data_IF_818606645359
#
_entry.id   IF_818606645359
#
_cell.length_a   1.000
_cell.length_b   1.000
_cell.length_c   1.000
_cell.angle_alpha   90.00
_cell.angle_beta   90.00
_cell.angle_gamma   90.00
#
_symmetry.space_group_name_H-M   'P 1'
#
loop_
_entity.id
_entity.type
_entity.pdbx_description
1 polymer ?
#
# COMPACT_ATOMS: atom_id res chain seq x y z
N UNK A 1 7.44 -35.01 -5.30
CA UNK A 1 7.04 -34.38 -6.81
C UNK A 1 5.92 -33.48 -6.37
N UNK A 2 5.00 -33.84 -5.64
CA UNK A 2 3.71 -32.68 -5.08
C UNK A 2 4.26 -31.22 -5.01
N UNK A 3 5.07 -31.23 -4.16
CA UNK A 3 5.85 -29.68 -3.30
C UNK A 3 6.48 -29.10 -4.91
N UNK A 4 7.25 -29.99 -5.53
CA UNK A 4 7.75 -29.66 -6.45
C UNK A 4 7.00 -28.62 -7.70
N UNK A 5 5.80 -29.29 -8.19
CA UNK A 5 4.73 -28.50 -8.97
C UNK A 5 3.83 -27.61 -8.28
N UNK A 6 4.07 -27.37 -7.05
CA UNK A 6 3.32 -25.86 -6.36
C UNK A 6 4.22 -25.16 -6.83
N UNK A 7 5.64 -25.15 -6.49
CA UNK A 7 6.71 -24.38 -7.16
C UNK A 7 6.76 -23.85 -8.24
N UNK A 8 6.26 -24.77 -9.44
CA UNK A 8 6.77 -24.82 -10.73
C UNK A 8 5.56 -24.01 -10.97
N UNK A 9 3.96 -23.99 -10.46
CA UNK A 9 2.92 -23.48 -10.54
C UNK A 9 3.45 -21.92 -10.48
N UNK A 10 4.01 -21.26 -9.41
CA UNK A 10 4.78 -20.07 -8.81
C UNK A 10 5.17 -19.46 -9.38
N UNK A 11 6.53 -20.46 -9.85
CA UNK A 11 7.41 -19.82 -11.16
C UNK A 11 7.26 -19.31 -12.42
N UNK A 12 5.96 -20.14 -13.03
CA UNK A 12 4.84 -19.93 -14.05
C UNK A 12 4.03 -18.93 -14.32
N UNK A 13 3.53 -18.65 -13.39
CA UNK A 13 3.04 -17.27 -12.77
C UNK A 13 3.42 -16.36 -12.58
N UNK A 14 5.21 -16.04 -12.07
CA UNK A 14 6.17 -15.34 -12.19
C UNK A 14 6.18 -14.35 -13.63
N UNK A 15 6.40 -15.78 -14.67
CA UNK A 15 6.74 -15.35 -15.92
C UNK A 15 5.70 -15.37 -16.61
N UNK A 16 4.24 -15.60 -16.51
CA UNK A 16 2.97 -15.06 -17.26
C UNK A 16 3.34 -13.55 -16.51
N UNK A 17 3.02 -13.31 -15.42
CA UNK A 17 3.29 -11.51 -15.42
C UNK A 17 3.85 -10.78 -15.81
N UNK A 18 5.24 -11.29 -15.76
CA UNK A 18 6.70 -10.76 -16.56
C UNK A 18 5.92 -10.44 -18.06
N UNK A 19 5.21 -11.53 -18.67
CA UNK A 19 4.96 -11.20 -20.36
C UNK A 19 4.05 -9.94 -20.22
N UNK A 20 3.33 -9.91 -19.48
CA UNK A 20 2.26 -8.61 -19.14
C UNK A 20 0.63 -9.13 -19.17
N UNK A 21 0.68 -10.61 -18.86
CA UNK A 21 -0.77 -11.40 -18.61
C UNK A 21 -1.56 -10.43 -17.64
N UNK A 22 -2.56 -9.76 -17.78
CA UNK A 22 -3.90 -9.79 -16.64
C UNK A 22 -3.75 -10.84 -15.32
N UNK A 23 -3.46 -10.03 -13.95
CA UNK A 23 -3.08 -10.86 -13.17
C UNK A 23 -3.86 -11.73 -12.45
N UNK A 24 -5.22 -11.03 -12.45
CA UNK A 24 -6.16 -11.98 -11.94
C UNK A 24 -6.48 -13.02 -12.76
N UNK A 25 -6.71 -13.29 -13.75
CA UNK A 25 -6.69 -14.34 -15.01
C UNK A 25 -5.35 -15.31 -15.23
N UNK A 26 -4.12 -15.32 -14.69
CA UNK A 26 -2.99 -15.28 -14.64
C UNK A 26 -2.91 -15.91 -13.58
N UNK A 27 -3.28 -15.56 -12.24
CA UNK A 27 -2.99 -16.20 -11.10
C UNK A 27 -4.52 -17.78 -10.83
N UNK A 28 -5.87 -17.27 -11.30
CA UNK A 28 -6.58 -18.54 -11.55
C UNK A 28 -6.48 -19.41 -12.88
N UNK A 29 -6.08 -18.79 -14.00
CA UNK A 29 -5.67 -19.83 -14.57
C UNK A 29 -4.54 -20.71 -14.73
N UNK A 30 -3.46 -19.88 -14.60
CA UNK A 30 -2.07 -21.54 -14.13
C UNK A 30 -3.10 -22.19 -12.91
N UNK A 31 -3.45 -21.69 -12.02
CA UNK A 31 -3.71 -22.84 -10.76
C UNK A 31 -4.81 -23.93 -11.58
N UNK A 32 -5.91 -23.51 -12.57
CA UNK A 32 -6.63 -24.50 -12.83
C UNK A 32 -6.02 -25.24 -13.49
N UNK A 33 -5.11 -24.74 -14.64
CA UNK A 33 -4.54 -25.63 -15.60
C UNK A 33 -3.39 -26.30 -14.57
N UNK A 34 -2.65 -25.98 -13.56
CA UNK A 34 -1.83 -27.11 -13.03
C UNK A 34 -2.53 -27.87 -12.25
N UNK A 35 -3.98 -27.84 -11.62
CA UNK A 35 -4.94 -28.60 -11.04
C UNK A 35 -5.06 -29.50 -12.10
N UNK A 36 -5.61 -29.09 -13.41
CA UNK A 36 -6.06 -30.27 -14.13
C UNK A 36 -5.01 -31.01 -14.92
N UNK A 37 -3.61 -30.67 -14.87
CA UNK A 37 -2.15 -31.47 -14.79
C UNK A 37 -2.41 -32.17 -13.90
N UNK A 38 -2.26 -31.73 -13.06
CA UNK A 38 -2.27 -33.21 -11.37
C UNK A 38 -3.01 -33.77 -11.59
N UNK A 39 -4.48 -33.77 -11.45
CA UNK A 39 -5.62 -34.83 -11.61
C UNK A 39 -5.30 -36.10 -12.94
N UNK A 40 -5.02 -34.99 -13.97
CA UNK A 40 -4.46 -36.30 -15.36
C UNK A 40 -3.50 -37.32 -14.71
N UNK A 41 -1.94 -36.73 -14.02
CA UNK A 41 -0.97 -37.14 -13.25
C UNK A 41 -1.25 -38.00 -12.10
N UNK A 42 -2.56 -37.87 -11.43
CA UNK A 42 -2.34 -38.78 -10.43
C UNK A 42 -1.84 -38.23 -9.21
N UNK A 43 -1.57 -36.46 -9.15
CA UNK A 43 -0.48 -35.99 -7.98
C UNK A 43 -1.62 -34.94 -7.28
N UNK A 44 -2.87 -34.48 -7.86
CA UNK A 44 -4.09 -33.85 -7.41
C UNK A 44 -5.16 -34.40 -7.10
N UNK A 45 -5.39 -34.09 -6.05
CA UNK A 45 -7.07 -35.13 -5.08
C UNK A 45 -8.39 -33.68 -5.99
N UNK A 46 -9.15 -34.16 -6.78
CA UNK A 46 -10.10 -32.93 -7.50
C UNK A 46 -11.07 -32.28 -5.97
N UNK A 47 -11.33 -33.46 -5.30
CA UNK A 47 -11.76 -33.26 -3.90
C UNK A 47 -11.89 -31.49 -3.24
N UNK A 48 -10.12 -31.59 -3.56
CA UNK A 48 -10.11 -29.91 -3.24
C UNK A 48 -10.30 -28.50 -4.19
N UNK A 49 -10.97 -28.86 -5.14
CA UNK A 49 -11.53 -27.85 -6.16
C UNK A 49 -12.94 -27.96 -5.77
N UNK A 50 -13.85 -28.63 -4.86
CA UNK A 50 -14.69 -28.47 -4.57
C UNK A 50 -14.92 -27.17 -3.48
N UNK A 51 -13.62 -26.99 -2.48
CA UNK A 51 -13.89 -25.84 -1.66
C UNK A 51 -13.86 -24.52 -2.79
N UNK A 52 -13.98 -24.46 -3.62
CA UNK A 52 -13.62 -23.36 -4.55
C UNK A 52 -14.61 -22.66 -4.73
N UNK A 53 -16.00 -23.01 -4.76
CA UNK A 53 -17.65 -22.21 -4.88
C UNK A 53 -17.63 -21.57 -3.45
N UNK A 54 -17.03 -22.34 -2.35
CA UNK A 54 -17.26 -21.95 -0.69
C UNK A 54 -15.88 -20.49 -0.57
N UNK A 55 -14.56 -20.89 -1.18
CA UNK A 55 -13.77 -19.66 -1.09
C UNK A 55 -14.19 -18.41 -1.89
N UNK A 56 -14.73 -18.41 -3.31
CA UNK A 56 -15.09 -17.48 -4.02
C UNK A 56 -16.30 -16.55 -2.96
N UNK A 57 -17.51 -17.59 -2.53
CA UNK A 57 -17.93 -17.05 -1.68
C UNK A 57 -18.09 -15.95 -0.24
N UNK A 58 -16.74 -16.65 -0.03
CA UNK A 58 -16.26 -16.16 1.59
C UNK A 58 -15.95 -15.13 1.08
N UNK A 59 -14.80 -14.55 -0.18
CA UNK A 59 -14.08 -13.83 -0.57
C UNK A 59 -15.40 -12.63 -1.08
N UNK A 60 -16.60 -12.52 -1.91
CA UNK A 60 -17.47 -11.59 -2.00
C UNK A 60 -18.09 -11.44 -1.14
N UNK A 61 -18.41 -12.45 0.06
CA UNK A 61 -19.36 -12.02 1.41
C UNK A 61 -18.35 -11.41 2.34
N UNK A 62 -17.01 -11.15 2.23
CA UNK A 62 -16.20 -10.80 3.36
C UNK A 62 -16.71 -8.80 3.92
N UNK A 63 -17.54 -9.17 5.04
CA UNK A 63 -17.67 -7.45 5.46
C UNK A 63 -16.27 -6.64 5.23
N UNK A 64 -15.38 -7.03 6.02
CA UNK A 64 -14.31 -6.16 6.11
C UNK A 64 -13.65 -5.43 4.68
N UNK A 65 -13.80 -6.54 3.88
CA UNK A 65 -13.47 -6.10 2.46
C UNK A 65 -14.29 -5.39 1.16
N UNK A 66 -15.81 -4.67 2.27
CA UNK A 66 -16.77 -3.95 1.84
C UNK A 66 -16.05 -2.50 2.04
N UNK A 67 -15.34 -2.45 3.03
CA UNK A 67 -14.20 -0.92 3.06
C UNK A 67 -13.35 -0.80 1.70
N UNK A 68 -13.05 -1.31 1.38
CA UNK A 68 -12.21 -1.40 -0.37
C UNK A 68 -13.31 -0.31 -1.08
N UNK A 69 -14.52 -0.66 -1.93
CA UNK A 69 -14.76 0.44 -2.44
C UNK A 69 -15.26 1.38 -1.78
N UNK A 70 -15.46 1.71 -0.51
CA UNK A 70 -16.19 2.60 -0.18
C UNK A 70 -14.75 3.91 0.44
N UNK A 71 -14.24 3.11 0.26
CA UNK A 71 -11.96 4.65 0.54
C UNK A 71 -11.91 4.58 -1.36
N UNK A 72 -11.74 3.69 -2.00
CA UNK A 72 -12.21 3.81 -3.45
C UNK A 72 -12.54 5.23 -3.93
N UNK A 73 -13.95 5.14 -3.46
CA UNK A 73 -14.97 6.21 -4.04
C UNK A 73 -14.75 7.39 -3.07
N UNK A 74 -14.41 7.42 -1.77
CA UNK A 74 -13.81 8.53 -1.49
C UNK A 74 -12.79 9.24 -1.96
N UNK A 75 -11.00 8.37 -2.41
CA UNK A 75 -10.20 9.02 -2.82
C UNK A 75 -10.66 9.62 -4.20
N UNK A 76 -11.25 8.79 -5.31
CA UNK A 76 -11.54 9.44 -6.07
C UNK A 76 -12.47 10.51 -6.37
N UNK A 77 -13.55 10.58 -5.49
CA UNK A 77 -14.20 11.81 -4.95
C UNK A 77 -13.22 13.25 -4.56
N UNK A 78 -12.85 12.59 -3.62
CA UNK A 78 -11.83 13.89 -3.06
C UNK A 78 -10.78 14.52 -4.74
N UNK A 79 -10.13 13.23 -5.24
CA UNK A 79 -8.67 13.58 -6.47
C UNK A 79 -10.24 14.54 -7.49
N UNK A 80 -11.30 13.98 -7.94
CA UNK A 80 -12.49 14.66 -8.75
C UNK A 80 -12.74 16.15 -8.19
N UNK A 81 -12.52 16.58 -6.82
CA UNK A 81 -13.19 17.46 -6.56
C UNK A 81 -11.95 18.34 -6.47
N UNK A 82 -10.94 18.25 -6.70
CA UNK A 82 -9.41 19.04 -7.07
C UNK A 82 -9.04 19.98 -5.73
N UNK A 83 -9.37 18.83 -4.70
CA UNK A 83 -8.69 19.43 -3.76
C UNK A 83 -7.06 18.81 -3.39
N UNK A 84 -6.36 18.06 -3.86
CA UNK A 84 -5.33 18.37 -4.41
C UNK A 84 -4.59 19.44 -5.16
N UNK A 85 -5.14 19.86 -6.18
CA UNK A 85 -4.61 21.09 -6.68
C UNK A 85 -4.68 22.32 -5.85
N UNK A 86 -6.17 22.47 -5.46
CA UNK A 86 -6.02 23.79 -4.35
C UNK A 86 -5.70 23.18 -2.76
N UNK A 87 -5.21 22.20 -2.48
CA UNK A 87 -4.28 22.13 -0.94
C UNK A 87 -2.95 22.63 -1.65
N UNK A 88 -2.33 21.87 -2.71
CA UNK A 88 -0.91 22.44 -3.55
C UNK A 88 -0.77 23.68 -3.65
N UNK A 89 -1.75 24.38 -4.29
CA UNK A 89 -1.78 25.60 -4.28
C UNK A 89 -1.29 26.83 -2.99
N UNK A 90 -2.31 26.94 -2.29
CA UNK A 90 -2.07 27.07 -0.75
C UNK A 90 -1.35 26.93 -0.27
N UNK A 91 -0.53 25.66 -0.07
CA UNK A 91 0.23 25.14 0.72
C UNK A 91 1.86 25.98 0.01
N UNK A 92 1.64 25.72 -1.29
CA UNK A 92 3.08 26.08 -1.94
C UNK A 92 3.09 28.28 -2.01
N UNK A 93 2.12 28.56 -1.94
CA UNK A 93 2.04 30.16 -1.27
C UNK A 93 2.24 30.05 0.07
N UNK A 94 2.18 28.91 1.22
CA UNK A 94 2.07 29.34 2.80
C UNK A 94 3.62 29.10 2.74
N UNK A 95 4.59 28.36 2.04
CA UNK A 95 5.65 27.63 2.35
C UNK A 95 7.10 28.23 1.25
N UNK A 96 6.32 28.49 0.38
CA UNK A 96 7.18 28.38 -0.93
C UNK A 96 8.05 29.33 -1.23
N UNK A 97 7.93 30.82 -0.15
CA UNK A 97 8.79 31.74 0.16
C UNK A 97 10.27 31.51 0.23
N UNK A 98 9.93 30.25 0.67
CA UNK A 98 11.82 30.02 1.69
C UNK A 98 12.42 28.88 0.67
N UNK A 99 13.90 28.95 0.43
CA UNK A 99 14.54 27.75 0.15
C UNK A 99 14.04 26.05 0.54
N UNK A 100 13.41 25.31 0.17
CA UNK A 100 13.01 23.95 0.32
C UNK A 100 11.40 24.28 0.54
N UNK A 101 11.08 25.09 0.59
CA UNK A 101 9.49 25.49 1.62
C UNK A 101 8.50 24.86 -0.19
N UNK A 102 8.53 25.26 -1.17
CA UNK A 102 7.91 23.86 -2.04
C UNK A 102 8.16 22.46 -1.96
N UNK A 103 9.21 21.92 -1.64
CA UNK A 103 9.52 20.58 -1.13
C UNK A 103 8.42 20.23 0.11
N UNK A 104 8.59 21.15 0.91
CA UNK A 104 7.54 20.81 2.29
C UNK A 104 6.54 20.80 1.81
N UNK A 105 6.03 21.42 1.24
CA UNK A 105 4.24 21.85 0.66
C UNK A 105 3.95 20.17 -0.43
N UNK A 106 4.97 20.01 -1.02
CA UNK A 106 4.45 18.69 -1.99
C UNK A 106 4.47 17.77 -1.35
N UNK A 107 5.50 17.09 -0.12
CA UNK A 107 5.38 16.10 0.85
C UNK A 107 4.57 16.19 1.89
N UNK A 108 3.77 17.43 2.65
CA UNK A 108 2.57 17.48 3.28
C UNK A 108 1.87 17.43 2.51
N UNK A 109 1.15 18.09 1.08
CA UNK A 109 0.29 17.29 0.44
C UNK A 109 0.06 15.94 -0.57
N UNK A 110 0.83 15.40 -0.66
CA UNK A 110 1.43 14.28 -0.82
C UNK A 110 1.15 12.87 0.24
N UNK A 111 1.56 13.09 1.43
CA UNK A 111 1.20 12.56 2.59
C UNK A 111 -0.76 12.52 2.61
N UNK A 112 -1.11 13.77 2.43
CA UNK A 112 -2.65 14.07 2.88
C UNK A 112 -3.49 13.03 1.79
N UNK A 113 -3.02 13.29 0.57
CA UNK A 113 -3.29 12.85 -0.55
C UNK A 113 -3.51 11.04 -0.35
N UNK A 114 -1.91 10.52 -0.48
CA UNK A 114 -1.50 9.56 0.36
C UNK A 114 -2.78 8.92 1.24
N UNK A 115 -2.88 9.39 1.72
CA UNK A 115 -4.07 9.31 3.16
C UNK A 115 -5.52 8.97 2.42
N UNK A 116 -5.76 9.97 1.49
CA UNK A 116 -7.11 10.19 1.20
C UNK A 116 -7.40 9.09 0.04
N UNK A 117 -6.28 8.33 -0.77
CA UNK A 117 -6.35 8.11 -2.16
C UNK A 117 -6.43 6.63 -2.22
N UNK A 118 -5.04 6.04 -1.08
CA UNK A 118 -4.79 4.81 -0.66
C UNK A 118 -4.12 3.63 -1.83
N UNK A 119 -3.78 4.33 -2.70
CA UNK A 119 -3.66 4.35 -4.14
C UNK A 119 -2.05 4.85 -5.07
N UNK A 120 -1.22 4.01 -4.52
CA UNK A 120 0.30 4.26 -5.03
C UNK A 120 0.21 5.29 -6.87
N UNK A 121 -0.24 4.18 -7.72
CA UNK A 121 -0.29 4.89 -8.77
C UNK A 121 -1.55 5.93 -8.99
N UNK A 122 -2.16 6.55 -8.52
CA UNK A 122 -3.11 7.56 -8.88
C UNK A 122 -2.18 8.91 -7.99
N UNK A 123 -1.93 8.37 -6.56
CA UNK A 123 -1.10 10.09 -6.08
C UNK A 123 0.49 10.37 -7.19
N UNK A 124 1.00 9.29 -7.48
CA UNK A 124 2.81 9.78 -7.85
C UNK A 124 1.88 9.93 -9.41
N UNK A 125 0.77 9.81 -10.02
CA UNK A 125 0.44 10.07 -11.20
C UNK A 125 -0.03 12.10 -11.13
N UNK A 126 -1.14 12.23 -10.05
CA UNK A 126 -1.40 13.25 -9.82
C UNK A 126 -0.27 14.35 -9.50
N UNK A 127 0.32 13.95 -8.37
CA UNK A 127 1.48 14.68 -8.31
C UNK A 127 2.65 14.91 -8.67
N UNK A 128 2.96 14.12 -9.82
CA UNK A 128 3.69 14.03 -11.23
C UNK A 128 2.98 15.16 -12.23
N UNK A 129 2.01 15.62 -12.62
CA UNK A 129 1.38 16.09 -13.41
C UNK A 129 0.81 17.49 -12.30
N UNK A 130 0.94 17.57 -11.30
CA UNK A 130 0.64 19.41 -9.95
C UNK A 130 1.68 19.56 -10.13
N UNK A 131 2.62 18.90 -9.35
CA UNK A 131 3.48 19.40 -8.55
C UNK A 131 4.91 19.47 -8.99
N UNK A 132 5.17 18.43 -10.08
CA UNK A 132 6.43 18.25 -10.94
C UNK A 132 7.01 19.27 -11.69
N UNK A 133 6.07 19.85 -12.65
CA UNK A 133 6.55 21.11 -13.63
C UNK A 133 6.18 22.22 -13.04
N UNK A 134 5.96 22.83 -11.45
CA UNK A 134 5.85 23.51 -10.87
C UNK A 134 6.99 23.55 -9.89
N UNK A 135 7.89 22.82 -9.61
CA UNK A 135 8.83 22.42 -8.89
C UNK A 135 10.46 22.89 -10.06
N UNK A 136 10.10 22.16 -11.15
CA UNK A 136 10.53 21.90 -12.13
C UNK A 136 10.97 24.11 -12.50
N UNK A 137 9.68 24.64 -12.64
CA UNK A 137 9.93 26.12 -12.82
C UNK A 137 10.24 26.95 -11.79
N UNK A 138 10.39 26.47 -10.48
CA UNK A 138 10.78 27.23 -9.37
C UNK A 138 12.03 26.90 -9.63
N UNK A 139 12.99 25.57 -10.36
CA UNK A 139 14.32 25.59 -10.28
C UNK A 139 14.46 24.71 -9.57
N UNK A 140 14.28 23.75 -8.97
CA UNK A 140 14.18 22.70 -8.42
C UNK A 140 15.28 21.69 -9.16
N UNK A 141 16.01 20.72 -8.46
CA UNK A 141 17.12 19.98 -9.13
C UNK A 141 16.04 18.78 -9.58
N UNK A 142 15.93 18.43 -10.52
CA UNK A 142 15.45 16.89 -11.19
C UNK A 142 14.91 15.94 -10.44
N UNK A 143 16.35 15.38 -9.67
CA UNK A 143 16.18 14.44 -8.84
C UNK A 143 15.40 14.65 -7.64
N UNK A 144 15.81 16.00 -6.68
CA UNK A 144 14.94 15.88 -5.75
C UNK A 144 13.41 16.09 -5.49
N UNK A 145 12.91 16.68 -7.08
CA UNK A 145 11.58 16.86 -7.54
C UNK A 145 11.19 15.63 -7.30
N UNK A 146 11.70 14.92 -8.90
CA UNK A 146 11.39 13.48 -8.81
C UNK A 146 11.38 12.81 -7.45
N UNK A 147 12.39 12.47 -6.91
CA UNK A 147 12.45 11.36 -5.65
C UNK A 147 11.61 11.80 -4.40
N UNK A 148 11.28 13.22 -4.48
CA UNK A 148 10.14 13.60 -3.40
C UNK A 148 8.76 13.07 -3.85
N UNK A 149 8.45 13.28 -5.00
CA UNK A 149 7.44 12.65 -5.55
C UNK A 149 6.65 11.54 -5.30
N UNK A 150 8.18 10.93 -6.26
CA UNK A 150 7.61 9.14 -6.15
C UNK A 150 7.43 8.49 -4.18
N UNK A 151 8.45 9.05 -3.47
CA UNK A 151 8.39 8.93 -2.03
C UNK A 151 6.71 8.93 -1.39
N UNK A 152 6.63 10.46 -1.56
CA UNK A 152 5.18 11.10 -0.71
C UNK A 152 4.27 10.02 -1.53
N UNK A 153 4.51 9.82 -3.10
CA UNK A 153 3.04 8.58 -3.39
C UNK A 153 3.00 7.44 -2.96
N UNK A 154 3.86 6.69 -2.61
CA UNK A 154 3.75 5.39 -1.65
C UNK A 154 3.92 5.62 -0.33
N UNK A 155 3.63 6.43 0.47
CA UNK A 155 2.90 6.53 1.98
C UNK A 155 1.43 6.52 1.56
N UNK A 156 0.98 6.21 0.95
CA UNK A 156 -0.48 5.39 0.96
C UNK A 156 -0.33 4.76 1.58
N UNK A 157 0.36 3.15 0.89
CA UNK A 157 0.51 2.41 1.18
C UNK A 157 0.85 1.84 3.20
N UNK A 158 1.31 2.95 3.62
CA UNK A 158 1.33 2.87 5.23
C UNK A 158 0.63 3.71 6.01
N UNK A 159 0.21 4.72 5.47
CA UNK A 159 -0.57 6.03 6.17
C UNK A 159 -2.01 5.78 6.46
N UNK A 160 -2.77 5.36 6.85
CA UNK A 160 -4.42 4.89 7.73
C UNK A 160 -4.58 6.45 7.54
N UNK A 161 -6.16 5.99 6.64
CA UNK A 161 -6.46 4.91 6.25
C UNK A 161 -6.34 4.70 4.48
N UNK A 162 -5.64 3.06 4.63
CA UNK A 162 -5.21 2.80 3.16
C UNK A 162 -5.21 1.81 3.13
N UNK A 163 -6.03 1.29 1.73
CA UNK A 163 -6.75 0.19 1.23
C UNK A 163 -5.70 -1.06 1.07
N UNK A 164 -4.23 -0.96 1.33
CA UNK A 164 -3.58 -1.60 0.97
C UNK A 164 -3.16 -2.31 2.68
N UNK A 165 -3.29 -1.68 3.68
CA UNK A 165 -3.63 -1.78 5.34
C UNK A 165 -4.71 -2.81 5.44
N UNK A 166 -5.96 -2.15 4.83
CA UNK A 166 -7.39 -3.12 4.61
C UNK A 166 -7.25 -4.49 4.64
N UNK A 167 -6.46 -4.27 3.44
CA UNK A 167 -6.45 -5.68 2.89
C UNK A 167 -5.29 -6.67 3.20
N UNK A 168 -3.97 -5.92 3.63
CA UNK A 168 -3.45 -7.06 4.28
C UNK A 168 -3.27 -7.21 6.32
N UNK A 169 -4.80 -6.33 6.27
CA UNK A 169 -4.84 -6.65 7.81
C UNK A 169 -6.34 -7.59 7.78
N UNK A 170 -7.19 -7.79 6.63
CA UNK A 170 -7.57 -9.18 6.62
C UNK A 170 -7.26 -10.63 6.31
N UNK A 171 -5.98 -10.27 5.48
CA UNK A 171 -5.32 -11.68 5.63
C UNK A 171 -4.26 -11.92 6.35
N UNK A 172 -3.89 -11.08 7.28
CA UNK A 172 -3.22 -11.01 9.15
C UNK A 172 -3.67 -11.78 9.46
N UNK A 173 -5.11 -11.48 9.77
CA UNK A 173 -6.27 -11.94 10.76
C UNK A 173 -6.64 -13.32 10.20
N UNK A 174 -6.82 -13.88 9.13
CA UNK A 174 -6.73 -15.09 8.77
C UNK A 174 -5.19 -15.89 8.84
N UNK A 175 -4.49 -15.34 8.56
CA UNK A 175 -2.94 -15.90 8.90
C UNK A 175 -2.35 -15.99 10.17
N UNK A 176 -3.26 -15.19 11.15
CA UNK A 176 -3.09 -15.17 12.27
C UNK A 176 -3.84 -16.35 13.13
N UNK A 177 -5.13 -16.73 12.57
CA UNK A 177 -6.19 -17.62 12.99
C UNK A 177 -5.52 -18.85 12.83
N UNK A 178 -5.25 -19.06 11.89
CA UNK A 178 -4.50 -20.22 11.18
C UNK A 178 -3.21 -20.63 11.72
N UNK A 179 -2.45 -19.83 11.90
CA UNK A 179 -1.09 -20.25 13.20
C UNK A 179 -1.80 -20.46 14.31
N UNK A 180 -2.29 -19.91 15.26
CA UNK A 180 -2.93 -20.28 16.67
C UNK A 180 -3.76 -22.10 16.43
N UNK A 181 -4.14 -21.72 15.03
CA UNK A 181 -4.84 -23.43 15.15
C UNK A 181 -3.68 -24.86 15.00
N UNK A 182 -2.74 -24.46 14.41
CA UNK A 182 -1.80 -24.90 14.35
C UNK A 182 -0.68 -25.18 15.30
N UNK A 183 -0.67 -24.18 16.38
CA UNK A 183 -0.19 -24.35 17.49
C UNK A 183 -1.34 -25.22 18.56
N UNK A 184 -2.46 -25.47 18.25
CA UNK A 184 -3.00 -26.24 19.15
C UNK A 184 -3.67 -25.40 20.07
N UNK A 185 -3.85 -23.27 19.71
CA UNK A 185 -4.29 -22.75 20.72
C UNK A 185 -6.00 -23.01 20.55
N UNK A 186 -6.59 -22.80 21.33
CA UNK A 186 -8.46 -23.39 21.19
C UNK A 186 -9.17 -21.60 21.18
N UNK A 187 -8.57 -20.56 22.39
CA UNK A 187 -9.42 -19.53 22.32
C UNK A 187 -8.21 -18.77 21.71
N UNK A 188 -8.10 -18.67 20.11
CA UNK A 188 -8.16 -18.09 18.87
C UNK A 188 -8.64 -16.29 19.14
N UNK A 189 -7.34 -15.58 18.89
CA UNK A 189 -7.29 -14.22 19.42
C UNK A 189 -7.43 -13.72 17.88
N UNK A 190 -8.16 -12.89 17.52
CA UNK A 190 -8.12 -12.06 16.30
C UNK A 190 -7.57 -10.52 16.09
N UNK A 191 -6.89 -9.76 14.73
CA UNK A 191 -6.24 -8.95 14.35
C UNK A 191 -7.12 -8.28 13.98
N UNK A 192 -7.64 -7.14 14.09
CA UNK A 192 -8.47 -6.28 13.35
C UNK A 192 -7.62 -5.68 12.45
N UNK A 193 -8.36 -5.25 10.94
CA UNK A 193 -7.57 -4.02 10.06
C UNK A 193 -7.51 -2.94 11.22
N UNK A 194 -8.17 -2.35 12.05
CA UNK A 194 -7.82 -1.73 13.10
C UNK A 194 -6.47 -1.21 13.59
N UNK A 195 -6.40 -2.86 14.40
CA UNK A 195 -4.76 -3.04 14.86
C UNK A 195 -3.91 -2.30 14.03
N UNK A 196 -3.77 -2.72 12.88
CA UNK A 196 -2.72 -2.59 11.89
C UNK A 196 -2.97 -1.07 11.28
N UNK A 197 -4.08 -0.43 11.47
CA UNK A 197 -4.08 0.91 11.27
C UNK A 197 -3.46 1.95 12.42
N UNK A 198 -3.60 1.21 13.39
CA UNK A 198 -2.92 1.76 14.99
C UNK A 198 -1.58 1.94 14.43
N UNK A 199 -0.96 0.21 14.09
CA UNK A 199 0.56 -0.14 14.63
C UNK A 199 1.33 0.58 13.77
N UNK A 200 0.94 1.27 12.07
CA UNK A 200 0.93 1.55 11.20
C UNK A 200 1.28 3.42 11.30
N UNK A 201 0.55 4.06 12.10
CA UNK A 201 0.94 5.29 12.51
C UNK A 201 2.08 6.33 12.66
N UNK A 202 2.44 5.46 14.06
CA UNK A 202 3.67 5.81 14.54
C UNK A 202 4.92 5.80 12.90
N UNK A 203 4.85 4.83 12.78
CA UNK A 203 6.04 4.34 11.29
C UNK A 203 5.95 5.77 10.20
N UNK A 204 4.74 5.22 9.75
CA UNK A 204 4.16 6.52 8.32
C UNK A 204 4.45 7.89 8.85
N UNK A 205 4.06 8.20 9.64
CA UNK A 205 4.41 9.69 10.23
C UNK A 205 5.67 10.20 10.47
N UNK A 206 6.58 8.71 10.93
CA UNK A 206 8.24 9.33 11.34
C UNK A 206 8.69 9.00 9.27
N UNK A 207 8.08 8.68 8.73
CA UNK A 207 8.64 8.47 7.40
C UNK A 207 8.64 10.13 6.77
N UNK A 208 7.01 10.59 6.65
CA UNK A 208 6.93 11.79 6.79
C UNK A 208 7.94 12.89 7.29
N UNK A 209 8.16 12.59 8.62
CA UNK A 209 9.46 13.37 9.77
C UNK A 209 10.79 13.41 8.55
N UNK A 210 11.03 12.10 8.24
CA UNK A 210 12.23 11.89 7.84
C UNK A 210 12.15 12.59 6.17
N UNK A 211 11.50 12.41 5.24
CA UNK A 211 11.50 13.19 3.93
C UNK A 211 11.46 14.43 4.08
N UNK A 212 10.56 15.24 5.15
CA UNK A 212 10.73 16.46 5.37
C UNK A 212 11.83 17.05 6.21
N UNK A 213 12.41 16.66 6.57
CA UNK A 213 13.95 16.39 7.09
C UNK A 213 14.86 16.56 6.21
N UNK A 214 14.91 15.28 5.19
CA UNK A 214 15.75 15.27 4.11
C UNK A 214 16.07 16.42 3.43
N UNK A 215 14.65 17.55 2.88
CA UNK A 215 14.33 18.41 2.04
C UNK A 215 15.04 19.35 3.23
N UNK A 216 14.84 19.33 4.20
CA UNK A 216 15.32 20.68 5.10
C UNK A 216 16.78 20.73 5.16
N UNK A 217 17.17 19.86 5.23
CA UNK A 217 19.04 20.05 5.26
C UNK A 217 19.34 20.25 3.79
N UNK A 218 18.53 19.18 2.82
CA UNK A 218 19.05 19.57 1.40
C UNK A 218 18.99 20.53 1.41
N UNK A 219 17.97 21.89 1.35
CA UNK A 219 17.81 22.97 0.91
C UNK A 219 18.50 23.94 2.10
N UNK A 220 19.06 23.77 2.74
CA UNK A 220 19.96 24.07 4.08
C UNK A 220 21.39 24.50 3.45
N UNK A 221 21.75 22.75 3.15
CA UNK A 221 23.02 22.51 2.32
C UNK A 221 23.38 22.81 1.34
N UNK A 222 22.44 23.05 0.46
CA UNK A 222 22.36 23.17 -0.96
C UNK A 222 21.19 23.75 -1.59
N UNK A 223 20.81 25.28 -1.21
CA UNK A 223 20.12 25.83 -1.41
C UNK A 223 19.57 26.25 -2.97
N UNK A 224 20.51 25.78 -3.67
CA UNK A 224 20.99 26.09 -5.28
C UNK A 224 19.95 24.52 -5.45
N UNK A 225 19.32 23.31 -5.32
CA UNK A 225 19.02 22.69 -5.65
C UNK A 225 17.33 22.20 -4.94
N UNK A 226 17.24 23.50 -4.16
CA UNK A 226 15.59 23.38 -3.44
C UNK A 226 15.20 24.94 -3.12
N UNK A 227 15.31 25.67 -4.23
CA UNK A 227 15.50 27.45 -4.47
C UNK A 227 13.77 27.61 -4.09
N UNK A 228 14.02 28.88 -3.09
CA UNK A 228 12.50 29.71 -2.83
C UNK A 228 11.37 29.62 -4.53
N UNK A 229 10.60 29.17 -4.06
CA UNK A 229 9.61 29.38 -4.99
C UNK A 229 9.29 30.80 -5.15
N UNK A 230 9.35 31.26 -6.38
CA UNK A 230 8.02 33.01 -6.81
C UNK A 230 6.61 32.51 -6.87
N UNK A 231 6.26 32.07 -5.97
CA UNK A 231 4.55 32.12 -5.86
C UNK A 231 4.00 33.10 -4.99
N UNK A 232 2.51 33.48 -5.33
CA UNK A 232 2.41 34.79 -4.46
C UNK A 232 2.21 34.29 -3.23
N UNK A 233 2.03 34.99 -2.48
CA UNK A 233 1.78 34.53 -0.70
C UNK A 233 0.30 34.54 -0.28
N UNK A 234 0.02 33.25 -0.30
CA UNK A 234 -1.20 32.80 0.74
C UNK A 234 -1.26 33.01 1.85
N UNK A 235 -2.33 33.70 2.32
CA UNK A 235 -2.81 34.56 3.52
C UNK A 235 -3.24 32.70 4.46
N UNK A 236 -2.39 33.05 5.63
CA UNK A 236 -2.69 31.62 6.56
C UNK A 236 -4.31 31.58 6.61
N UNK A 237 -5.05 32.41 6.70
CA UNK A 237 -6.69 31.94 6.79
C UNK A 237 -7.10 31.02 5.26
N UNK A 238 -6.77 31.37 4.26
CA UNK A 238 -7.26 30.75 3.27
C UNK A 238 -6.61 29.75 3.09
N UNK A 239 -5.46 29.03 3.43
CA UNK A 239 -4.52 28.19 3.60
C UNK A 239 -4.99 27.31 4.25
N UNK A 240 -5.65 27.64 5.80
CA UNK A 240 -6.56 26.70 6.97
C UNK A 240 -8.08 26.25 6.11
N UNK A 241 -8.44 27.26 5.25
CA UNK A 241 -10.08 26.49 4.59
C UNK A 241 -9.58 25.58 3.75
N UNK A 242 -8.84 25.75 2.76
CA UNK A 242 -8.58 24.81 2.26
C UNK A 242 -8.06 22.93 2.87
N UNK A 243 -6.91 23.18 3.68
CA UNK A 243 -6.71 21.80 4.48
C UNK A 243 -7.46 21.71 5.56
N UNK A 244 -8.10 22.17 6.10
CA UNK A 244 -9.24 21.78 7.30
C UNK A 244 -10.26 20.76 6.90
N UNK A 245 -10.81 21.17 5.31
CA UNK A 245 -11.94 20.02 5.26
C UNK A 245 -11.43 18.41 4.98
N UNK A 246 -10.39 18.13 4.01
CA UNK A 246 -9.94 16.66 3.84
C UNK A 246 -8.88 16.63 5.33
N UNK A 247 -8.26 17.54 6.00
CA UNK A 247 -7.70 16.78 7.05
C UNK A 247 -8.93 16.38 8.46
N UNK A 248 -9.73 17.45 8.41
CA UNK A 248 -10.92 17.23 8.94
C UNK A 248 -11.67 15.44 8.83
N UNK A 249 -11.67 15.23 7.60
CA UNK A 249 -12.38 14.36 6.74
C UNK A 249 -11.52 13.07 7.63
N UNK A 250 -10.39 12.87 7.44
CA UNK A 250 -9.18 12.07 7.84
C UNK A 250 -8.99 11.86 9.25
N UNK A 251 -9.21 12.86 9.87
CA UNK A 251 -9.10 12.70 10.89
C UNK A 251 -10.86 12.07 11.74
N UNK A 252 -11.75 12.74 10.93
CA UNK A 252 -13.23 11.84 11.48
C UNK A 252 -13.04 10.40 11.41
N UNK A 253 -12.46 9.87 10.07
CA UNK A 253 -12.58 7.92 9.98
C UNK A 253 -11.65 7.62 10.63
N UNK A 254 -10.53 8.42 10.81
CA UNK A 254 -9.24 7.54 11.12
C UNK A 254 -9.80 7.31 12.97
N UNK A 255 -10.10 8.85 13.62
CA UNK A 255 -10.30 8.95 15.20
C UNK A 255 -11.76 7.71 15.08
N UNK A 256 -12.67 7.57 14.51
CA UNK A 256 -13.86 7.22 14.65
C UNK A 256 -13.25 5.29 14.70
N UNK A 257 -12.27 5.12 13.72
CA UNK A 257 -11.62 3.70 14.35
C UNK A 257 -10.72 3.45 15.47
N UNK A 258 -9.95 4.49 15.66
CA UNK A 258 -8.90 5.34 16.66
C UNK A 258 -9.53 4.58 17.72
N UNK A 259 -10.85 5.35 18.36
CA UNK A 259 -11.99 5.12 19.30
C UNK A 259 -12.32 3.86 19.63
N UNK A 260 -12.36 2.95 18.29
CA UNK A 260 -13.70 1.67 18.66
C UNK A 260 -14.87 2.20 18.45
N UNK A 261 -15.12 3.61 17.76
CA UNK A 261 -16.91 3.91 17.73
C UNK A 261 -17.12 3.22 16.27
N UNK A 262 -16.13 3.23 15.48
CA UNK A 262 -16.90 2.23 14.27
C UNK A 262 -15.88 1.06 13.59
N UNK A 263 -16.06 0.10 12.75
CA UNK A 263 -15.55 -0.53 11.92
C UNK A 263 -14.65 0.34 10.99
N UNK A 264 -13.97 -0.38 10.69
CA UNK A 264 -13.10 -0.21 8.83
C UNK A 264 -14.48 0.65 7.79
N UNK A 265 -15.02 -0.70 7.91
CA UNK A 265 -16.18 -0.76 7.06
C UNK A 265 -16.95 0.60 7.22
N UNK A 266 -17.78 0.75 8.37
CA UNK A 266 -18.50 2.25 8.82
C UNK A 266 -17.63 2.84 8.64
N UNK A 267 -16.41 3.51 9.18
CA UNK A 267 -15.55 4.47 9.28
C UNK A 267 -15.28 5.05 7.21
N UNK A 268 -15.20 3.78 6.65
CA UNK A 268 -14.71 4.05 4.96
C UNK A 268 -16.60 4.56 4.80
N UNK A 269 -17.43 4.19 4.88
CA UNK A 269 -18.78 4.65 4.77
C UNK A 269 -18.42 6.22 4.71
N UNK A 270 -18.52 6.53 5.93
CA UNK A 270 -18.66 8.12 6.57
C UNK A 270 -17.67 9.09 5.69
N UNK A 271 -16.20 8.29 5.63
CA UNK A 271 -15.43 8.65 4.88
C UNK A 271 -15.68 9.20 2.91
N UNK A 272 -16.56 8.31 2.77
CA UNK A 272 -17.13 8.01 1.29
C UNK A 272 -17.75 9.57 1.73
N UNK A 273 -19.11 9.55 2.04
CA UNK A 273 -19.98 10.58 2.25
C UNK A 273 -19.67 11.95 2.67
N UNK A 274 -18.31 11.89 3.42
CA UNK A 274 -17.53 13.25 3.95
C UNK A 274 -17.25 14.02 2.67
N UNK A 275 -16.52 12.99 1.91
CA UNK A 275 -16.00 13.45 0.38
C UNK A 275 -17.15 13.57 -0.48
N UNK A 276 -18.39 12.98 -0.63
CA UNK A 276 -19.15 13.69 -1.73
C UNK A 276 -19.53 14.87 -1.06
N UNK A 277 -19.87 15.02 0.31
CA UNK A 277 -20.42 16.65 0.70
C UNK A 277 -19.21 17.65 0.70
N UNK A 278 -18.04 17.42 0.95
CA UNK A 278 -16.97 18.13 0.36
C UNK A 278 -16.84 18.93 -1.09
N UNK A 279 -16.82 17.35 -1.79
CA UNK A 279 -17.39 17.61 -3.27
C UNK A 279 -19.17 18.30 -4.06
N UNK A 280 -19.75 18.12 -3.26
CA UNK A 280 -20.93 19.27 -3.35
C UNK A 280 -20.71 20.30 -3.07
N UNK A 281 -20.25 21.25 -1.62
CA UNK A 281 -20.09 22.21 -1.21
C UNK A 281 -19.11 22.92 -1.92
N UNK A 282 -18.37 22.61 -2.74
CA UNK A 282 -17.32 23.02 -3.79
C UNK A 282 -17.98 23.27 -5.24
N UNK A 283 -19.24 22.38 -5.41
CA UNK A 283 -19.78 22.81 -6.27
C UNK A 283 -19.04 21.44 -8.08
N UNK A 284 -18.36 20.53 -7.38
CA UNK A 284 -17.97 19.68 -8.03
C UNK A 284 -18.50 18.41 -8.65
N UNK A 285 -19.93 18.16 -7.67
CA UNK A 285 -20.75 17.39 -7.89
C UNK A 285 -21.28 17.48 -8.65
N UNK A 286 -20.86 17.06 -10.31
CA UNK A 286 -21.93 17.48 -11.24
C UNK A 286 -22.68 15.66 -11.43
N UNK A 287 -23.41 15.81 -12.21
CA UNK A 287 -24.34 14.22 -12.75
C UNK A 287 -23.29 13.82 -13.31
N UNK A 288 -22.39 14.48 -14.36
CA UNK A 288 -21.40 14.22 -15.33
C UNK A 288 -19.66 13.48 -13.95
N UNK A 289 -19.92 14.12 -13.05
CA UNK A 289 -18.56 13.94 -12.37
C UNK A 289 -18.84 12.63 -11.41
N UNK A 290 -20.57 12.57 -10.93
CA UNK A 290 -20.46 11.30 -10.49
C UNK A 290 -20.67 10.22 -11.11
N UNK A 291 -20.90 10.05 -12.16
CA UNK A 291 -21.00 9.23 -13.25
C UNK A 291 -19.63 8.71 -13.26
N UNK A 292 -18.68 9.61 -13.26
CA UNK A 292 -17.12 9.29 -13.80
C UNK A 292 -17.05 8.62 -11.93
N UNK A 293 -16.80 9.29 -10.72
CA UNK A 293 -16.45 8.69 -9.69
C UNK A 293 -17.12 7.87 -9.52
N UNK A 294 -18.48 7.01 -9.98
CA UNK A 294 -19.27 5.80 -9.88
C UNK A 294 -19.01 4.73 -10.85
N UNK A 295 -18.04 4.75 -11.48
CA UNK A 295 -17.57 4.19 -12.97
C UNK A 295 -16.12 4.10 -12.59
N UNK A 296 -15.42 4.81 -11.96
CA UNK A 296 -13.78 4.64 -11.54
C UNK A 296 -13.60 4.19 -10.20
N UNK A 297 -14.86 3.96 -9.39
CA UNK A 297 -15.03 3.02 -8.31
C UNK A 297 -15.25 1.76 -8.55
N UNK A 298 -16.09 1.24 -9.58
CA UNK A 298 -16.08 0.30 -10.02
C UNK A 298 -15.62 -0.54 -10.93
N UNK A 299 -14.76 -0.01 -11.82
CA UNK A 299 -13.54 -0.74 -12.53
C UNK A 299 -12.19 -0.59 -11.57
N UNK A 300 -12.14 -0.23 -10.16
CA UNK A 300 -11.01 -0.43 -9.50
C UNK A 300 -11.68 -1.28 -8.85
N UNK A 301 -12.82 -1.33 -7.95
CA UNK A 301 -13.10 -2.65 -7.09
C UNK A 301 -13.26 -3.86 -7.70
N UNK A 302 -14.02 -3.95 -9.20
CA UNK A 302 -14.12 -4.89 -9.75
C UNK A 302 -12.43 -5.73 -9.99
N UNK A 303 -11.57 -4.46 -10.64
CA UNK A 303 -10.08 -5.13 -10.69
C UNK A 303 -9.43 -6.23 -8.93
N UNK A 304 -9.80 -5.20 -8.27
CA UNK A 304 -9.41 -5.53 -7.44
C UNK A 304 -9.73 -6.93 -6.34
N UNK A 305 -11.34 -7.61 -6.74
CA UNK A 305 -11.51 -8.70 -6.44
C UNK A 305 -11.86 -9.99 -7.24
N UNK A 306 -11.60 -9.03 -8.39
CA UNK A 306 -11.25 -10.01 -10.16
C UNK A 306 -9.68 -10.89 -9.09
N UNK A 307 -8.75 -10.07 -8.58
CA UNK A 307 -7.51 -10.58 -8.25
C UNK A 307 -7.91 -11.21 -7.15
N UNK A 308 -8.44 -11.22 -5.94
CA UNK A 308 -8.98 -11.72 -4.74
C UNK A 308 -9.41 -13.12 -5.43
N UNK A 309 -10.33 -12.65 -5.99
CA UNK A 309 -10.62 -14.38 -6.28
C UNK A 309 -9.71 -15.37 -7.19
N UNK A 310 -8.89 -14.48 -7.77
CA UNK A 310 -7.96 -15.23 -8.86
C UNK A 310 -6.77 -15.92 -7.81
N UNK A 311 -6.21 -14.93 -6.90
CA UNK A 311 -5.32 -15.39 -5.54
C UNK A 311 -6.07 -16.75 -4.80
N UNK A 312 -7.59 -16.35 -4.46
CA UNK A 312 -7.80 -17.69 -3.64
C UNK A 312 -7.58 -18.67 -4.39
N UNK A 313 -8.00 -18.99 -5.80
CA UNK A 313 -7.89 -20.22 -6.51
C UNK A 313 -6.79 -21.03 -6.80
N UNK A 314 -5.45 -19.24 -6.92
CA UNK A 314 -4.13 -20.00 -7.04
C UNK A 314 -3.41 -20.49 -5.47
N UNK A 315 -4.23 -19.90 -4.13
CA UNK A 315 -3.91 -20.41 -3.25
C UNK A 315 -4.39 -21.68 -2.57
N UNK A 316 -5.50 -21.66 -3.31
CA UNK A 316 -6.41 -23.51 -2.95
C UNK A 316 -5.40 -24.13 -3.75
N UNK A 317 -5.03 -23.81 -4.58
CA UNK A 317 -4.00 -25.34 -6.00
C UNK A 317 -2.90 -25.51 -4.74
N UNK A 318 -2.31 -24.60 -4.72
CA UNK A 318 -1.10 -24.19 -3.82
C UNK A 318 -0.73 -25.38 -2.83
N UNK A 319 -1.59 -25.15 -2.06
CA UNK A 319 -1.68 -26.20 -1.00
C UNK A 319 -2.46 -27.47 -1.26
N UNK A 320 -2.96 -27.49 -2.26
CA UNK A 320 -3.15 -28.71 -2.84
C UNK A 320 -2.52 -29.91 -3.07
N UNK A 321 -1.42 -29.29 -3.73
CA UNK A 321 -0.31 -29.78 -4.04
C UNK A 321 1.28 -29.75 -2.84
N UNK A 322 0.76 -29.23 -1.61
CA UNK A 322 1.37 -29.80 -0.50
C UNK A 322 2.71 -28.28 -0.69
N UNK A 323 2.16 -26.86 -1.22
CA UNK A 323 3.28 -25.99 -1.25
C UNK A 323 3.59 -25.62 0.32
N UNK A 324 2.35 -25.72 0.86
CA UNK A 324 2.72 -25.05 2.16
C UNK A 324 3.32 -26.18 2.99
N UNK A 325 3.64 -27.11 3.42
CA UNK A 325 4.43 -28.20 3.54
C UNK A 325 5.74 -28.14 3.12
N UNK A 326 6.10 -27.94 1.63
CA UNK A 326 7.34 -27.55 1.10
C UNK A 326 7.82 -26.27 1.67
N UNK A 327 7.10 -25.18 1.73
CA UNK A 327 8.02 -24.09 2.56
C UNK A 327 8.21 -24.34 4.31
N UNK A 328 7.18 -25.14 4.54
CA UNK A 328 7.60 -25.23 6.24
C UNK A 328 9.06 -26.01 6.05
N UNK A 329 9.53 -27.11 5.58
CA UNK A 329 10.51 -27.92 5.50
C UNK A 329 11.50 -27.26 5.17
N UNK A 330 11.41 -26.62 3.97
CA UNK A 330 12.44 -25.18 3.86
C UNK A 330 13.08 -24.44 4.54
N UNK A 331 11.90 -23.86 5.99
CA UNK A 331 12.55 -23.02 6.87
C UNK A 331 12.91 -23.53 7.82
N UNK A 332 12.64 -25.08 8.43
CA UNK A 332 13.19 -25.81 9.45
C UNK A 332 14.85 -26.25 8.63
N UNK A 333 14.89 -26.59 7.53
CA UNK A 333 15.79 -26.87 7.06
C UNK A 333 16.89 -25.43 6.83
N UNK A 334 16.57 -24.46 6.74
CA UNK A 334 17.49 -23.69 6.72
C UNK A 334 17.98 -22.90 7.82
N UNK A 335 17.89 -23.66 9.15
CA UNK A 335 18.78 -23.53 10.32
C UNK A 335 18.21 -21.47 10.48
N UNK A 336 18.86 -21.38 11.58
CA UNK A 336 19.27 -19.77 12.15
C UNK A 336 18.02 -19.01 12.43
N UNK A 337 17.08 -20.15 12.89
CA UNK A 337 15.88 -19.69 14.07
C UNK A 337 15.09 -18.38 12.94
N UNK A 338 13.66 -18.09 14.04
CA UNK A 338 12.82 -17.25 13.23
C UNK A 338 13.34 -15.94 12.75
N UNK A 339 14.55 -15.23 12.97
CA UNK A 339 14.82 -14.00 12.55
C UNK A 339 15.20 -14.85 11.32
N UNK A 340 16.36 -15.47 10.63
CA UNK A 340 16.70 -16.09 9.41
C UNK A 340 15.38 -16.05 8.89
N UNK A 341 14.39 -16.90 9.37
CA UNK A 341 13.26 -17.16 7.85
C UNK A 341 12.69 -15.80 7.25
N UNK A 342 12.37 -14.89 8.91
CA UNK A 342 11.92 -13.65 8.49
C UNK A 342 12.49 -12.72 7.32
N UNK A 343 13.80 -12.88 7.80
CA UNK A 343 14.68 -12.28 6.75
C UNK A 343 14.54 -12.35 5.34
N UNK A 344 14.80 -14.07 5.15
CA UNK A 344 14.37 -14.22 3.60
C UNK A 344 13.13 -14.03 3.07
N UNK A 345 12.11 -14.15 4.10
CA UNK A 345 10.54 -14.22 3.83
C UNK A 345 10.59 -12.74 3.16
N UNK A 346 11.16 -11.42 4.11
CA UNK A 346 10.81 -9.98 3.46
C UNK A 346 12.23 -9.64 2.43
N UNK A 347 13.39 -10.49 2.31
CA UNK A 347 14.15 -10.35 1.17
C UNK A 347 13.12 -10.68 -0.53
N UNK A 348 12.58 -11.90 -0.12
CA UNK A 348 11.82 -12.61 -1.72
C UNK A 348 10.68 -11.67 -1.99
N UNK A 349 9.65 -11.65 -0.87
CA UNK A 349 8.50 -10.11 -0.87
C UNK A 349 9.10 -9.39 -1.54
N UNK A 350 10.62 -9.01 -1.52
CA UNK A 350 11.04 -7.40 -1.44
C UNK A 350 11.13 -7.81 -3.28
N UNK A 351 11.86 -8.61 -3.75
CA UNK A 351 12.21 -8.70 -5.03
C UNK A 351 11.04 -9.75 -5.88
N UNK A 352 10.07 -9.73 -5.04
CA UNK A 352 8.96 -10.02 -5.76
C UNK A 352 8.11 -8.83 -6.35
N UNK A 353 8.00 -7.62 -5.12
CA UNK A 353 7.42 -6.39 -5.64
C UNK A 353 8.12 -5.70 -6.47
N UNK A 354 9.18 -5.57 -7.30
CA UNK A 354 9.61 -5.78 -8.76
C UNK A 354 8.66 -6.27 -10.12
N UNK A 355 7.53 -7.00 -9.53
CA UNK A 355 6.55 -7.99 -10.60
C UNK A 355 5.82 -7.84 -10.30
N UNK A 356 5.13 -8.18 -9.28
CA UNK A 356 3.65 -8.10 -8.44
C UNK A 356 3.55 -7.23 -7.79
N UNK A 357 2.44 -6.46 -7.55
CA UNK A 357 1.61 -5.57 -7.29
C UNK A 357 1.82 -5.72 -5.93
N UNK A 358 1.46 -4.73 -4.69
CA UNK A 358 1.06 -4.99 -3.45
C UNK A 358 0.06 -5.78 -3.05
N UNK A 359 -1.09 -5.58 -3.78
CA UNK A 359 -2.58 -6.72 -3.81
C UNK A 359 -2.08 -7.66 -4.12
N UNK A 360 -1.19 -8.42 -5.16
CA UNK A 360 -0.77 -9.50 -5.45
C UNK A 360 -0.31 -10.52 -4.44
N UNK A 361 1.14 -9.48 -3.68
CA UNK A 361 2.01 -10.30 -3.26
C UNK A 361 0.66 -10.42 -1.55
N UNK A 362 0.48 -9.45 -1.04
CA UNK A 362 -0.81 -9.62 0.15
C UNK A 362 -1.17 -11.04 -0.11
N UNK A 363 -2.82 -11.44 -1.39
CA UNK A 363 -3.20 -12.42 -1.22
C UNK A 363 -2.36 -13.49 -1.77
N UNK A 364 -0.93 -13.60 -2.66
CA UNK A 364 -0.39 -14.82 -3.23
C UNK A 364 0.55 -15.41 -2.38
N UNK A 365 1.11 -14.35 -1.34
CA UNK A 365 2.72 -14.78 -0.38
C UNK A 365 1.90 -14.62 0.73
N UNK A 366 0.73 -13.70 1.18
CA UNK A 366 1.24 -13.62 3.25
C UNK A 366 0.50 -14.69 3.45
N UNK A 367 -0.84 -15.18 2.44
CA UNK A 367 -1.41 -16.68 2.94
C UNK A 367 -0.64 -17.73 3.33
N UNK A 368 0.60 -17.88 2.68
CA UNK A 368 1.90 -18.86 2.74
C UNK A 368 2.48 -18.93 3.82
N UNK A 369 2.90 -17.71 3.63
CA UNK A 369 4.41 -17.99 4.20
C UNK A 369 3.98 -16.85 5.94
N UNK A 370 3.27 -16.12 5.85
CA UNK A 370 2.21 -15.86 7.36
C UNK A 370 1.95 -16.41 8.47
N UNK A 371 1.24 -17.76 8.32
CA UNK A 371 1.08 -18.81 9.07
C UNK A 371 2.33 -19.16 9.83
N UNK A 372 2.78 -19.69 9.14
CA UNK A 372 4.61 -20.02 9.56
C UNK A 372 5.36 -18.32 10.17
N UNK A 373 5.24 -17.81 9.81
CA UNK A 373 5.83 -16.94 10.62
C UNK A 373 5.32 -16.40 11.55
N UNK A 374 4.19 -16.45 11.97
CA UNK A 374 2.98 -16.11 13.21
C UNK A 374 3.41 -16.98 13.92
N UNK A 375 3.15 -18.55 13.35
CA UNK A 375 3.59 -19.88 14.21
C UNK A 375 5.02 -19.86 15.34
N UNK A 376 6.19 -19.27 14.53
CA UNK A 376 7.63 -19.15 14.78
C UNK A 376 7.43 -17.83 16.44
N UNK A 377 6.34 -17.09 16.49
CA UNK A 377 6.30 -16.41 17.30
C UNK A 377 5.91 -14.81 17.10
N UNK A 378 6.37 -14.15 16.13
CA UNK A 378 6.13 -13.04 15.74
C UNK A 378 5.20 -12.41 16.01
N UNK A 379 4.36 -10.78 16.56
CA UNK A 379 3.57 -10.13 16.62
C UNK A 379 2.53 -10.13 15.21
N UNK A 380 1.62 -10.34 15.09
CA UNK A 380 0.86 -9.99 13.68
C UNK A 380 0.75 -8.58 13.48
N UNK A 381 0.37 -7.58 13.91
CA UNK A 381 0.58 -6.15 14.15
C UNK A 381 2.08 -5.30 13.74
N UNK A 382 2.88 -6.62 14.16
CA UNK A 382 4.23 -6.01 14.08
C UNK A 382 4.46 -6.32 12.53
N UNK A 383 4.57 -7.78 12.63
CA UNK A 383 4.88 -8.29 11.13
C UNK A 383 4.16 -7.93 9.83
N UNK A 384 2.82 -7.13 10.34
CA UNK A 384 1.49 -6.78 9.11
C UNK A 384 2.78 -5.38 8.60
N UNK A 385 3.22 -4.49 9.56
CA UNK A 385 3.69 -3.44 9.41
C UNK A 385 4.67 -3.58 8.68
N UNK A 386 5.58 -4.37 9.16
CA UNK A 386 6.97 -4.72 8.17
C UNK A 386 6.67 -5.03 7.31
N UNK A 387 5.69 -6.28 7.11
CA UNK A 387 5.52 -6.26 5.23
C UNK A 387 4.89 -5.10 4.22
N UNK A 388 4.01 -3.93 5.00
CA UNK A 388 3.90 -3.35 4.50
C UNK A 388 4.72 -2.31 4.03
N UNK A 389 5.95 -1.41 4.55
CA UNK A 389 7.15 -1.13 5.08
C UNK A 389 7.99 -1.55 4.00
N UNK A 390 7.94 -2.78 3.87
CA UNK A 390 9.32 -3.66 2.93
C UNK A 390 8.49 -3.67 1.22
N UNK A 391 7.35 -3.76 1.23
CA UNK A 391 6.42 -3.58 -0.23
C UNK A 391 6.79 -2.20 -0.39
N UNK A 392 6.56 -1.03 0.48
CA UNK A 392 6.63 0.31 -0.07
C UNK A 392 8.30 0.67 -0.16
N UNK A 393 8.57 -0.05 0.35
CA UNK A 393 10.55 0.05 -0.04
C UNK A 393 10.70 -0.49 -1.85
N UNK A 394 10.00 -1.52 -1.85
CA UNK A 394 10.20 -2.09 -3.27
C UNK A 394 9.56 -1.28 -3.84
N UNK A 395 8.56 -0.57 -4.03
CA UNK A 395 7.50 0.01 -5.28
C UNK A 395 8.52 1.17 -5.20
N UNK A 396 9.43 1.47 -4.61
CA UNK A 396 10.25 2.59 -4.26
C UNK A 396 11.44 2.57 -5.13
N UNK A 397 11.75 1.44 -5.00
CA UNK A 397 13.32 1.11 -5.53
C UNK A 397 13.33 0.38 -7.19
N UNK A 398 14.88 1.12 -7.88
CA UNK A 398 15.25 0.65 -8.96
C UNK A 398 15.26 -0.37 -9.02
N UNK A 399 15.56 -1.25 -10.55
CA UNK A 399 15.48 -0.57 -11.81
C UNK A 399 13.27 -0.81 -11.85
N UNK A 400 12.61 -1.36 -11.07
CA UNK A 400 11.62 -1.98 -11.48
C UNK A 400 9.89 -1.11 -10.63
N UNK A 401 10.96 -0.68 -9.77
CA UNK A 401 9.42 0.51 -8.92
C UNK A 401 8.86 1.01 -9.30
N UNK A 402 6.62 0.32 -9.02
CA UNK A 402 5.92 1.18 -9.64
C UNK A 402 5.91 2.67 -9.75
N UNK A 403 6.02 2.99 -8.74
CA UNK A 403 6.00 4.57 -8.71
C UNK A 403 6.70 5.27 -9.22
N UNK A 404 8.06 4.35 -10.22
CA UNK A 404 9.32 5.12 -11.00
C UNK A 404 8.37 5.22 -12.24
N UNK A 405 7.92 4.06 -12.81
CA UNK A 405 7.02 3.61 -14.08
C UNK A 405 5.60 4.81 -13.91
N UNK A 406 5.10 5.06 -12.88
CA UNK A 406 4.04 6.21 -12.80
C UNK A 406 4.31 7.27 -13.47
N UNK A 407 5.56 7.61 -12.51
CA UNK A 407 6.17 9.24 -12.71
C UNK A 407 6.87 9.26 -13.76
N UNK A 408 7.49 8.32 -14.47
CA UNK A 408 7.83 8.32 -16.42
C UNK A 408 7.11 8.71 -16.89
N UNK A 409 5.23 8.07 -16.99
CA UNK A 409 4.28 8.41 -17.65
C UNK A 409 3.72 9.20 -18.16
N UNK A 410 4.30 10.53 -16.68
CA UNK A 410 3.24 11.90 -16.84
C UNK A 410 5.00 12.90 -16.87
N UNK A 411 5.99 12.69 -16.40
CA UNK A 411 7.30 13.72 -16.12
C UNK A 411 7.83 14.03 -18.02
N UNK A 412 7.66 15.43 -18.27
CA UNK A 412 8.53 15.77 -19.48
C UNK A 412 9.71 14.97 -19.31
N UNK A 413 9.80 15.34 -20.85
CA UNK A 413 11.16 15.03 -21.59
C UNK A 413 12.17 15.36 -21.03
N UNK A 414 12.41 16.77 -20.71
CA UNK A 414 13.20 17.04 -20.11
C UNK A 414 13.68 16.50 -18.69
N UNK A 415 13.19 15.84 -18.24
CA UNK A 415 13.63 14.71 -16.58
C UNK A 415 13.58 13.26 -17.11
N UNK A 416 15.21 13.32 -16.93
CA UNK A 416 15.78 12.04 -17.30
C UNK A 416 15.14 10.51 -16.71
N UNK A 417 15.26 9.05 -17.18
CA UNK A 417 14.78 8.07 -16.30
C UNK A 417 15.90 8.07 -14.99
N UNK A 418 17.19 8.45 -15.41
CA UNK A 418 18.03 8.58 -14.23
C UNK A 418 18.04 9.45 -13.16
N UNK A 419 17.47 11.04 -13.47
CA UNK A 419 17.29 11.61 -12.55
C UNK A 419 16.29 11.07 -11.76
N UNK A 420 14.85 10.54 -11.81
CA UNK A 420 14.40 9.34 -11.41
C UNK A 420 14.90 8.27 -10.11
N UNK A 421 15.63 7.92 -10.55
CA UNK A 421 16.38 6.74 -10.04
C UNK A 421 17.01 7.42 -8.97
N UNK A 422 18.43 8.27 -9.45
CA UNK A 422 18.71 9.01 -8.40
C UNK A 422 18.61 9.72 -6.73
N UNK A 423 17.28 10.22 -7.75
CA UNK A 423 15.73 11.00 -7.08
C UNK A 423 15.54 10.32 -5.76
N UNK A 424 15.30 8.84 -6.10
CA UNK A 424 14.45 8.16 -4.90
C UNK A 424 15.40 7.63 -3.97
N UNK A 425 16.90 7.10 -4.18
CA UNK A 425 17.97 6.78 -3.27
C UNK A 425 17.83 7.21 -1.79
N UNK A 426 17.75 8.36 -1.85
CA UNK A 426 17.97 8.45 -0.26
C UNK A 426 16.36 8.22 0.52
N UNK A 427 15.26 8.38 -0.10
CA UNK A 427 14.46 7.90 0.34
C UNK A 427 14.43 6.35 0.68
N UNK A 428 14.38 5.81 -0.21
CA UNK A 428 14.69 4.15 -0.24
C UNK A 428 15.89 3.65 0.92
N UNK A 429 16.63 4.56 1.03
CA UNK A 429 17.66 4.56 2.19
C UNK A 429 16.76 4.63 3.42
N UNK A 430 15.89 5.80 3.61
CA UNK A 430 15.08 6.06 4.52
C UNK A 430 14.08 4.90 5.05
N UNK A 431 13.28 4.36 4.03
CA UNK A 431 12.62 3.50 4.01
C UNK A 431 13.26 2.30 4.98
N UNK A 432 14.69 1.93 4.18
CA UNK A 432 15.20 0.87 4.83
C UNK A 432 15.93 1.19 6.22
N UNK A 433 16.38 1.80 6.58
CA UNK A 433 16.90 2.40 8.05
C UNK A 433 15.25 2.33 8.85
N UNK A 434 13.68 3.02 8.23
CA UNK A 434 12.86 2.42 9.13
C UNK A 434 12.75 0.71 9.36
N UNK A 435 12.81 0.23 8.62
CA UNK A 435 12.68 -1.34 8.52
C UNK A 435 13.51 -1.64 9.70
N UNK A 436 14.71 -1.33 9.31
CA UNK A 436 15.89 -1.64 10.93
C UNK A 436 15.37 -1.30 11.74
N UNK A 437 15.00 -0.08 12.32
CA UNK A 437 14.41 0.22 13.97
C UNK A 437 13.42 -0.33 13.76
N UNK A 438 12.80 -0.69 13.35
CA UNK A 438 11.16 -1.75 13.74
C UNK A 438 11.66 -2.69 13.71
N UNK A 439 12.69 -3.47 13.44
CA UNK A 439 13.35 -4.50 13.88
C UNK A 439 13.94 -4.36 15.15
N UNK A 440 14.86 -3.80 15.57
CA UNK A 440 15.38 -3.73 16.65
C UNK A 440 14.31 -3.02 18.02
N UNK A 441 13.94 -2.45 17.11
CA UNK A 441 12.89 -1.46 18.09
C UNK A 441 11.79 -2.01 17.72
N UNK A 442 10.83 -3.20 18.02
CA UNK A 442 9.05 -3.63 17.59
C UNK A 442 8.22 -2.49 18.45
N UNK A 443 8.34 -1.74 19.76
CA UNK A 443 7.76 -0.95 20.22
C UNK A 443 7.33 0.47 19.34
N UNK A 444 8.39 0.40 18.80
CA UNK A 444 7.79 1.77 17.58
C UNK A 444 6.68 1.35 17.13
N UNK A 445 6.06 0.19 16.22
CA UNK A 445 4.81 -0.26 15.98
C UNK A 445 3.90 -0.69 17.06
N UNK A 446 4.24 -1.24 17.95
CA UNK A 446 3.22 -1.66 19.32
C UNK A 446 2.88 -0.86 20.45
N UNK A 447 3.36 -0.12 20.37
CA UNK A 447 3.40 0.98 21.74
C UNK A 447 1.95 1.89 21.55
N UNK A 448 1.49 2.09 20.26
CA UNK A 448 0.40 2.92 20.29
C UNK A 448 -0.58 2.05 20.18
N UNK A 449 -1.01 0.63 19.42
CA UNK A 449 -1.99 -0.68 19.71
C UNK A 449 -1.65 -1.04 21.02
N UNK A 450 -1.21 -0.46 22.13
CA UNK A 450 -1.04 -0.97 23.75
C UNK A 450 -1.01 0.13 24.45
N UNK A 451 -0.99 1.64 24.27
CA UNK A 451 -1.64 2.15 24.93
C UNK A 451 -3.15 2.38 24.43
N UNK A 452 -3.90 2.09 23.62
CA UNK A 452 -5.34 1.68 23.58
C UNK A 452 -5.98 0.56 23.68
N UNK A 453 -4.88 -0.88 24.17
CA UNK A 453 -5.72 -1.23 24.90
C UNK A 453 -6.08 -2.96 23.54
N UNK A 454 -5.49 -2.69 22.89
CA UNK A 454 -5.55 -3.64 21.52
C UNK A 454 -4.51 -4.36 21.33
#
# INVERSE_FOLDING_TARGET
>A
MEGQLALAMFVVVCLALLVGFPVALTLGGTALGFASLGILLGHFDPDYLTALTARIFGTMGNETLVAVPLFIMMGVTLERAKIAEDLLTHMAGLFGARPGGLGVAVVVVGALLAASTGIVGATVITMGVLALPTMLRAGYHPQLATGTICATGTLGQIIPPSIALVLLGDIMSAAYQQAQLRMNIVNTQTVSVGDLFVGAMVPGFLLVVFYLAYLLIRATLQPASAPAAAVDRTEFGAAMTAVLPPVGLIALVLGSILLGAATPTEAAGVGAVGAMTLALTRGALTPTSLRDISRSTLYTTSMVFLILIGAAVFSLVFRGFGGDLLIESFFEELGGGPHTALLVVMLVMFLLGFILDFIEITFVVVPVVGPILLAMGFDPIWLGVMIAVNLQTSFLTPPFGFALFYLRGVAPDTVSTRDIYAGVLPFVVMQLLLLLVMWWWPSLVLWLPGVLGR
#
